data_IF_590788873215
#
_entry.id   IF_590788873215
#
_cell.length_a   1.000
_cell.length_b   1.000
_cell.length_c   1.000
_cell.angle_alpha   90.00
_cell.angle_beta   90.00
_cell.angle_gamma   90.00
#
_symmetry.space_group_name_H-M   'P 1'
#
loop_
_entity.id
_entity.type
_entity.pdbx_description
1 polymer ?
#
# COMPACT_ATOMS: atom_id res chain seq x y z
N UNK A 1 17.04 -16.51 15.10
CA UNK A 1 15.78 -17.00 16.65
C UNK A 1 14.58 -17.19 15.52
N UNK A 2 14.49 -18.71 15.06
CA UNK A 2 13.65 -18.72 14.39
C UNK A 2 12.25 -18.99 14.96
N UNK A 3 11.31 -17.96 15.43
CA UNK A 3 9.61 -17.95 15.46
C UNK A 3 9.01 -18.67 14.71
N UNK A 4 8.80 -19.85 15.71
CA UNK A 4 7.59 -20.80 15.18
C UNK A 4 6.22 -19.93 15.46
N UNK A 5 5.48 -19.80 14.04
CA UNK A 5 4.51 -19.27 14.65
C UNK A 5 3.37 -20.60 14.81
N UNK A 6 2.80 -20.38 15.61
CA UNK A 6 1.47 -21.58 16.80
C UNK A 6 0.19 -21.02 15.86
N UNK A 7 -0.10 -22.02 15.13
CA UNK A 7 -1.45 -22.06 14.62
C UNK A 7 -2.65 -22.13 15.64
N UNK A 8 -3.13 -20.57 15.71
CA UNK A 8 -4.23 -20.52 16.94
C UNK A 8 -5.49 -21.08 16.16
N UNK A 9 -6.05 -22.32 17.26
CA UNK A 9 -7.45 -22.99 16.63
C UNK A 9 -8.57 -21.50 17.04
N UNK A 10 -9.12 -21.68 15.84
CA UNK A 10 -10.16 -20.25 15.84
C UNK A 10 -11.12 -20.86 15.93
N UNK A 11 -11.66 -20.65 17.34
CA UNK A 11 -13.43 -21.07 18.14
C UNK A 11 -14.01 -20.33 16.74
N UNK A 12 -15.04 -20.89 16.64
CA UNK A 12 -16.41 -20.20 15.57
C UNK A 12 -16.92 -19.61 16.21
N UNK A 13 -16.82 -18.10 16.78
CA UNK A 13 -17.49 -17.64 17.46
C UNK A 13 -17.80 -16.18 16.19
N UNK A 14 -18.88 -16.02 15.68
CA UNK A 14 -18.86 -15.07 14.36
C UNK A 14 -18.80 -13.83 15.07
N UNK A 15 -18.14 -13.08 15.70
CA UNK A 15 -17.95 -11.88 16.28
C UNK A 15 -18.29 -10.97 15.18
N UNK A 16 -18.82 -10.34 15.17
CA UNK A 16 -19.55 -9.08 14.02
C UNK A 16 -18.47 -7.83 13.99
N UNK A 17 -17.59 -7.72 12.61
CA UNK A 17 -16.94 -6.75 12.59
C UNK A 17 -17.88 -5.14 13.19
N UNK A 18 -17.78 -4.27 14.37
CA UNK A 18 -17.98 -3.11 14.13
C UNK A 18 -18.92 -2.06 13.19
N UNK A 19 -19.36 -1.72 13.35
CA UNK A 19 -20.51 -1.03 11.89
C UNK A 19 -19.71 -0.13 11.45
N UNK A 20 -18.91 0.55 12.12
CA UNK A 20 -18.05 1.84 11.51
C UNK A 20 -16.88 1.01 10.50
N UNK A 21 -15.98 -0.31 10.76
CA UNK A 21 -15.39 -0.85 10.31
C UNK A 21 -16.05 -1.72 8.64
N UNK A 22 -16.96 -2.39 9.11
CA UNK A 22 -18.17 -2.94 7.89
C UNK A 22 -18.46 -1.34 6.76
N UNK A 23 -18.87 -0.30 7.43
CA UNK A 23 -18.63 0.40 6.56
C UNK A 23 -17.52 1.29 5.75
N UNK A 24 -16.39 0.84 6.34
CA UNK A 24 -15.39 1.53 5.97
C UNK A 24 -14.60 0.51 4.78
N UNK A 25 -14.88 -0.51 4.79
CA UNK A 25 -14.31 -1.96 4.51
C UNK A 25 -15.56 -1.93 3.16
N UNK A 26 -16.58 -1.37 3.01
CA UNK A 26 -17.28 -1.19 1.93
C UNK A 26 -16.74 -1.13 0.27
N UNK A 27 -17.68 -1.41 -0.49
CA UNK A 27 -17.13 -0.98 -1.72
C UNK A 27 -17.81 0.47 -1.92
N UNK A 28 -18.57 0.98 -1.19
CA UNK A 28 -19.56 2.04 -1.43
C UNK A 28 -18.45 3.17 -0.66
N UNK A 29 -18.19 2.77 0.44
CA UNK A 29 -17.08 3.91 0.76
C UNK A 29 -15.76 3.97 0.25
N UNK A 30 -15.09 3.29 -0.26
CA UNK A 30 -13.84 2.82 -1.06
C UNK A 30 -13.70 3.62 -2.62
N UNK A 31 -15.26 3.43 -3.34
CA UNK A 31 -15.82 4.18 -4.09
C UNK A 31 -15.67 5.57 -4.02
N UNK A 32 -16.02 6.08 -3.43
CA UNK A 32 -16.42 7.56 -3.01
C UNK A 32 -15.37 7.77 -2.13
N UNK A 33 -14.46 7.44 -1.66
CA UNK A 33 -13.62 7.71 -0.80
C UNK A 33 -12.81 9.18 -1.32
N UNK A 34 -12.53 10.10 -0.71
CA UNK A 34 -11.80 11.27 -1.34
C UNK A 34 -10.89 11.96 -0.15
N UNK A 35 -9.76 12.94 -0.80
CA UNK A 35 -8.37 13.68 -0.23
C UNK A 35 -8.93 14.79 -0.08
N UNK A 36 -8.95 15.57 1.24
CA UNK A 36 -8.57 16.95 1.23
C UNK A 36 -7.49 17.16 0.88
N UNK A 37 -7.29 17.81 -0.70
CA UNK A 37 -6.43 18.41 -1.30
C UNK A 37 -7.21 19.99 -1.65
N UNK A 38 -6.02 21.19 -1.54
CA UNK A 38 -6.73 22.68 -2.37
C UNK A 38 -6.46 22.34 -3.54
N UNK A 39 -5.96 21.66 -4.60
CA UNK A 39 -6.20 21.92 -5.91
C UNK A 39 -7.20 20.83 -6.34
N UNK A 40 -6.63 20.68 -8.12
CA UNK A 40 -8.22 19.38 -8.46
C UNK A 40 -7.14 18.03 -8.65
N UNK A 41 -7.65 17.05 -8.40
CA UNK A 41 -7.08 16.04 -8.77
C UNK A 41 -7.27 15.59 -10.24
N UNK A 42 -8.34 16.41 -10.76
CA UNK A 42 -8.12 15.95 -12.87
C UNK A 42 -6.89 16.37 -13.30
N UNK A 43 -5.66 17.11 -12.90
CA UNK A 43 -4.61 16.78 -13.38
C UNK A 43 -3.82 15.51 -13.00
N UNK A 44 -3.92 15.18 -12.01
CA UNK A 44 -3.44 13.80 -11.86
C UNK A 44 -4.13 12.49 -12.98
N UNK A 45 -3.19 12.04 -13.83
CA UNK A 45 -3.48 11.03 -14.50
C UNK A 45 -4.41 9.91 -14.13
N UNK A 46 -5.11 8.81 -14.63
CA UNK A 46 -5.59 7.95 -13.69
C UNK A 46 -5.31 6.71 -14.63
N UNK A 47 -4.27 6.89 -15.85
CA UNK A 47 -3.78 5.13 -16.20
C UNK A 47 -2.14 5.77 -16.37
N UNK A 48 -1.08 4.71 -15.90
CA UNK A 48 -0.08 4.30 -16.13
C UNK A 48 0.43 3.37 -16.68
N UNK A 49 1.20 3.47 -17.98
CA UNK A 49 1.43 2.28 -18.86
C UNK A 49 0.42 1.52 -19.12
N UNK A 50 -0.57 2.16 -19.14
CA UNK A 50 -1.75 0.82 -19.39
C UNK A 50 -2.87 -0.14 -17.92
N UNK A 51 -2.11 0.89 -16.67
CA UNK A 51 -2.98 0.43 -15.41
C UNK A 51 -3.83 1.48 -15.11
N UNK A 52 -5.22 0.90 -15.29
CA UNK A 52 -6.07 2.36 -14.41
C UNK A 52 -5.56 2.13 -12.63
N UNK A 53 -5.43 3.41 -12.19
CA UNK A 53 -5.91 3.45 -11.03
C UNK A 53 -7.17 3.16 -10.81
N UNK A 54 -7.12 2.69 -9.28
CA UNK A 54 -8.68 3.22 -8.58
C UNK A 54 -8.52 3.87 -8.16
N UNK A 55 -9.62 4.38 -7.93
CA UNK A 55 -10.66 6.09 -6.92
C UNK A 55 -9.75 6.43 -6.34
N UNK A 56 -9.39 5.68 -5.18
CA UNK A 56 -8.73 5.67 -3.77
C UNK A 56 -6.90 5.71 -4.63
N UNK A 57 -6.86 5.08 -5.08
CA UNK A 57 -5.25 5.30 -5.97
C UNK A 57 -4.56 6.65 -6.31
N UNK A 58 -5.51 7.12 -7.22
CA UNK A 58 -5.57 8.48 -8.27
C UNK A 58 -5.71 9.10 -6.88
N UNK A 59 -6.98 8.94 -5.99
CA UNK A 59 -7.02 10.40 -4.73
C UNK A 59 -5.89 10.77 -4.30
N UNK A 60 -5.06 9.38 -3.83
CA UNK A 60 -4.01 9.43 -2.87
C UNK A 60 -3.04 9.94 -3.98
N UNK A 61 -2.48 9.68 -5.12
CA UNK A 61 -1.57 10.22 -5.80
C UNK A 61 -1.99 12.05 -6.01
N UNK A 62 -2.85 12.30 -6.53
CA UNK A 62 -3.44 13.54 -6.26
C UNK A 62 -3.15 13.99 -5.15
N UNK A 63 -2.93 13.87 -3.82
CA UNK A 63 -2.63 14.20 -2.51
C UNK A 63 -1.25 14.37 -2.76
N UNK A 64 -0.47 13.48 -2.71
CA UNK A 64 0.41 13.26 -3.05
C UNK A 64 2.02 14.16 -3.46
N UNK A 65 1.20 14.36 -4.67
CA UNK A 65 1.30 15.67 -6.06
C UNK A 65 1.19 16.88 -5.41
N UNK A 66 0.20 17.08 -4.57
CA UNK A 66 0.16 18.53 -4.13
C UNK A 66 0.97 18.92 -2.66
N UNK A 67 1.03 17.37 -1.69
CA UNK A 67 2.21 17.47 -0.86
C UNK A 67 3.33 17.35 -1.33
N UNK A 68 4.38 17.33 -2.33
CA UNK A 68 5.58 17.79 -2.65
C UNK A 68 5.38 19.22 -3.10
N UNK A 69 4.54 19.93 -3.62
CA UNK A 69 4.61 21.19 -4.30
C UNK A 69 5.63 21.06 -5.64
N UNK A 70 6.93 21.93 -5.38
CA UNK A 70 7.77 21.74 -6.12
C UNK A 70 8.87 20.65 -6.08
N UNK A 71 8.88 20.48 -4.61
CA UNK A 71 9.87 19.25 -4.51
C UNK A 71 9.66 17.92 -5.41
N UNK A 72 10.88 17.42 -5.34
CA UNK A 72 10.59 16.35 -6.12
C UNK A 72 9.90 15.33 -5.11
N UNK A 73 10.11 15.15 -4.15
CA UNK A 73 9.28 14.30 -3.00
C UNK A 73 8.78 14.91 -1.53
N UNK A 74 7.21 14.40 -1.22
CA UNK A 74 7.06 15.32 -0.05
C UNK A 74 8.03 15.00 1.21
N UNK A 75 8.22 16.46 1.97
CA UNK A 75 8.68 16.09 3.95
C UNK A 75 7.59 15.50 4.54
N UNK A 76 8.47 14.67 5.18
CA UNK A 76 7.82 13.63 5.92
C UNK A 76 6.73 15.20 7.11
N UNK A 77 7.14 15.92 7.44
CA UNK A 77 6.04 17.02 8.09
C UNK A 77 4.90 17.04 7.21
N UNK A 78 4.74 16.88 5.78
CA UNK A 78 3.77 17.40 4.90
C UNK A 78 2.64 16.56 5.00
N UNK A 79 2.85 15.16 5.71
CA UNK A 79 2.04 13.75 5.45
C UNK A 79 1.14 13.84 6.58
N UNK A 80 -0.16 14.78 6.15
CA UNK A 80 -1.37 14.59 7.09
C UNK A 80 -2.44 13.76 6.99
N UNK A 81 -2.45 13.24 8.22
CA UNK A 81 -3.72 12.25 8.65
C UNK A 81 -5.01 12.76 7.95
N UNK A 82 -5.19 14.19 8.88
CA UNK A 82 -6.41 14.77 7.96
C UNK A 82 -6.91 15.01 7.01
N UNK A 83 -5.61 14.93 5.47
CA UNK A 83 -5.75 15.48 4.60
C UNK A 83 -6.20 13.95 4.02
N UNK A 84 -5.85 12.47 4.49
CA UNK A 84 -5.67 11.54 4.06
C UNK A 84 -7.42 10.48 4.76
N UNK A 85 -7.96 10.96 5.21
CA UNK A 85 -8.67 10.78 6.61
C UNK A 85 -9.75 9.72 5.86
N UNK A 86 -10.53 9.63 4.98
CA UNK A 86 -10.95 8.98 4.12
C UNK A 86 -10.54 7.44 3.55
N UNK A 87 -9.01 7.83 3.26
CA UNK A 87 -8.15 6.35 2.62
C UNK A 87 -7.16 6.06 3.50
N UNK A 88 -7.22 6.81 4.87
CA UNK A 88 -6.19 6.17 5.66
C UNK A 88 -6.37 4.77 5.98
N UNK A 89 -7.39 4.42 6.47
CA UNK A 89 -7.97 2.97 6.78
C UNK A 89 -6.74 1.76 5.76
N UNK A 90 -7.06 2.39 4.75
CA UNK A 90 -5.94 1.71 3.46
C UNK A 90 -4.19 1.87 3.62
N UNK A 91 -3.91 2.79 3.99
CA UNK A 91 -2.81 3.19 4.47
C UNK A 91 -1.70 3.01 4.98
N UNK A 92 -0.32 2.60 4.34
CA UNK A 92 1.06 1.59 5.46
C UNK A 92 1.77 2.95 4.65
N UNK A 93 2.12 3.58 6.09
CA UNK A 93 3.37 4.08 6.57
C UNK A 93 4.90 3.37 6.51
N UNK A 94 5.72 3.24 6.27
CA UNK A 94 6.89 2.85 6.13
C UNK A 94 8.16 3.46 6.50
N UNK A 95 9.10 2.96 6.97
CA UNK A 95 10.37 2.84 7.23
C UNK A 95 11.29 2.16 7.05
N UNK A 96 12.38 2.76 6.46
CA UNK A 96 13.79 1.86 5.78
C UNK A 96 14.37 2.01 7.50
N UNK A 97 14.95 1.05 8.40
CA UNK A 97 15.59 1.01 9.23
C UNK A 97 17.01 0.11 9.34
N UNK A 98 17.45 0.11 7.52
CA UNK A 98 18.43 -0.50 7.41
C UNK A 98 19.09 -0.85 6.15
N UNK A 99 19.68 -1.37 5.41
CA UNK A 99 19.86 -2.07 3.99
C UNK A 99 18.80 -2.52 3.35
N UNK A 100 17.82 -3.54 3.94
CA UNK A 100 16.96 -4.66 3.52
C UNK A 100 15.84 -4.48 4.72
N UNK A 101 15.63 -3.34 5.64
CA UNK A 101 14.70 -3.48 6.61
C UNK A 101 13.24 -2.62 6.65
N UNK A 102 12.46 -2.78 6.17
CA UNK A 102 11.41 -1.97 6.00
C UNK A 102 10.17 -1.45 6.63
N UNK A 103 9.99 -0.75 7.90
CA UNK A 103 9.37 -1.13 9.02
C UNK A 103 7.97 -0.25 8.64
N UNK A 104 7.04 -1.18 8.88
CA UNK A 104 5.22 -0.56 9.03
C UNK A 104 5.38 0.64 10.15
N UNK A 105 5.42 1.85 10.03
CA UNK A 105 4.91 2.61 11.09
C UNK A 105 3.60 2.84 11.11
N UNK A 106 2.98 3.15 10.43
CA UNK A 106 1.26 3.15 10.49
C UNK A 106 0.89 1.67 9.54
N UNK A 107 -0.23 1.34 10.10
CA UNK A 107 -0.75 0.37 9.40
C UNK A 107 -2.00 0.51 9.19
N UNK A 108 -2.74 0.66 8.16
CA UNK A 108 -4.56 1.16 8.36
C UNK A 108 -5.66 0.22 8.35
N UNK A 109 -6.16 0.88 9.56
CA UNK A 109 -7.62 0.00 10.07
C UNK A 109 -8.03 -0.91 9.49
N UNK A 110 -8.24 -1.05 8.15
CA UNK A 110 -8.91 -1.94 7.13
C UNK A 110 -7.96 -2.69 6.68
N UNK A 111 -6.54 -2.05 5.80
CA UNK A 111 -5.40 -3.49 6.22
C UNK A 111 -5.62 -4.22 7.16
N UNK A 112 -5.36 -3.71 8.55
CA UNK A 112 -5.54 -4.98 10.14
C UNK A 112 -6.38 -5.87 9.94
N UNK A 113 -7.97 -5.33 9.98
CA UNK A 113 -8.92 -6.53 9.62
C UNK A 113 -8.62 -7.38 8.72
N UNK A 114 -8.75 -7.40 7.84
CA UNK A 114 -8.73 -7.91 6.47
C UNK A 114 -7.44 -9.15 6.66
N UNK A 115 -6.05 -8.45 7.16
CA UNK A 115 -4.94 -9.37 7.52
C UNK A 115 -5.33 -10.29 8.74
N UNK A 116 -6.30 -9.57 9.61
CA UNK A 116 -6.19 -10.29 11.12
C UNK A 116 -5.59 -9.48 12.42
N UNK A 117 -4.39 -8.92 11.64
CA UNK A 117 -3.45 -8.32 12.36
C UNK A 117 -2.84 -7.01 12.25
N UNK A 118 -2.55 -5.65 13.43
CA UNK A 118 -1.51 -5.08 13.09
C UNK A 118 -0.40 -5.06 12.54
N UNK A 119 0.02 -4.47 11.60
CA UNK A 119 1.38 -5.03 11.10
C UNK A 119 2.45 -3.74 11.63
N UNK A 120 2.22 -2.62 12.39
CA UNK A 120 2.49 -1.60 13.23
C UNK A 120 3.96 -2.09 13.89
N UNK A 121 5.30 -1.94 13.25
CA UNK A 121 6.12 -2.31 14.17
C UNK A 121 7.03 -3.39 13.70
N UNK A 122 6.52 -4.32 12.67
CA UNK A 122 6.68 -5.35 11.72
C UNK A 122 7.60 -4.81 10.57
N UNK A 123 8.81 -5.35 10.17
CA UNK A 123 9.39 -5.67 8.97
C UNK A 123 8.86 -6.59 7.78
N UNK A 124 8.42 -5.40 6.54
CA UNK A 124 7.88 -5.87 6.25
C UNK A 124 8.60 -7.60 4.82
N UNK A 125 10.19 -7.23 4.76
CA UNK A 125 10.89 -7.61 4.38
C UNK A 125 11.20 -9.49 4.99
N UNK A 126 10.44 -9.04 6.83
CA UNK A 126 10.65 -10.14 7.72
C UNK A 126 9.50 -11.13 7.65
N UNK A 127 8.76 -10.47 7.07
CA UNK A 127 6.99 -11.24 7.22
C UNK A 127 7.17 -12.73 6.70
N UNK A 128 8.07 -13.09 5.52
CA UNK A 128 8.60 -14.18 4.79
C UNK A 128 9.53 -14.70 4.46
N UNK A 129 10.01 -15.34 3.94
CA UNK A 129 11.34 -16.01 2.75
C UNK A 129 10.63 -15.93 1.14
N UNK A 130 11.21 -15.47 0.73
CA UNK A 130 10.22 -15.36 -0.79
C UNK A 130 10.95 -15.47 -2.14
N UNK A 131 10.97 -15.57 -3.34
CA UNK A 131 11.81 -15.95 -4.22
C UNK A 131 12.40 -14.40 -4.44
N UNK A 132 11.31 -13.40 -4.97
CA UNK A 132 11.44 -12.43 -5.30
C UNK A 132 11.63 -10.96 -4.03
N UNK A 133 12.28 -11.32 -3.23
CA UNK A 133 12.43 -10.53 -2.03
C UNK A 133 13.48 -9.22 -2.37
N UNK A 134 14.96 -9.62 -2.58
CA UNK A 134 15.78 -9.41 -3.17
C UNK A 134 15.27 -8.00 -4.35
N UNK A 135 14.45 -8.31 -5.57
CA UNK A 135 13.75 -7.61 -6.65
C UNK A 135 12.69 -6.56 -6.04
N UNK A 136 11.63 -7.08 -4.70
CA UNK A 136 11.07 -6.29 -4.21
C UNK A 136 12.11 -4.54 -3.54
N UNK A 137 12.98 -5.09 -2.77
CA UNK A 137 14.14 -4.33 -2.21
C UNK A 137 14.54 -3.49 -3.16
N UNK A 138 15.19 -3.66 -4.07
CA UNK A 138 15.83 -2.81 -5.35
C UNK A 138 14.10 -2.34 -5.76
N UNK A 139 13.64 -2.72 -6.14
CA UNK A 139 12.07 -1.82 -6.66
C UNK A 139 11.74 -0.70 -5.49
N UNK A 140 11.61 -0.66 -4.25
CA UNK A 140 11.26 -0.01 -3.38
C UNK A 140 12.51 1.02 -3.02
N UNK A 141 13.59 0.98 -2.89
CA UNK A 141 14.77 1.85 -3.03
C UNK A 141 15.11 2.51 -4.03
N UNK A 142 14.84 2.25 -5.33
CA UNK A 142 14.98 2.82 -6.68
C UNK A 142 13.94 4.31 -6.58
N UNK A 143 13.17 4.03 -6.00
CA UNK A 143 11.58 5.48 -5.58
C UNK A 143 12.44 6.49 -4.96
N UNK A 144 13.29 6.04 -4.46
CA UNK A 144 14.03 7.83 -3.24
C UNK A 144 14.95 7.96 -4.49
N UNK A 145 16.38 6.71 -5.16
CA UNK A 145 17.27 7.27 -5.72
C UNK A 145 16.66 7.66 -6.91
N UNK A 146 15.82 7.56 -7.78
CA UNK A 146 14.57 8.44 -8.90
C UNK A 146 13.63 8.66 -8.36
N UNK A 147 13.09 9.46 -7.54
CA UNK A 147 11.94 9.93 -7.35
C UNK A 147 10.57 9.74 -7.85
N UNK A 148 9.78 8.52 -7.93
CA UNK A 148 9.06 8.15 -8.67
C UNK A 148 7.78 7.58 -7.87
N UNK A 149 7.02 7.29 -8.11
CA UNK A 149 6.22 6.01 -7.57
C UNK A 149 5.81 4.74 -8.52
N UNK A 150 5.47 3.69 -7.77
CA UNK A 150 5.32 2.31 -8.37
C UNK A 150 3.44 1.87 -7.77
N UNK A 151 3.02 1.20 -8.99
CA UNK A 151 1.70 0.73 -9.07
C UNK A 151 2.15 -0.96 -8.77
N UNK A 152 1.83 -1.52 -8.14
CA UNK A 152 1.98 -3.33 -8.10
C UNK A 152 0.54 -3.95 -8.20
N UNK A 153 0.14 -4.69 -8.77
CA UNK A 153 -1.10 -5.32 -8.65
C UNK A 153 -0.75 -6.48 -8.80
N UNK A 154 -1.29 -7.08 -7.05
CA UNK A 154 -1.07 -8.98 -6.57
C UNK A 154 -1.80 -9.25 -6.62
N UNK A 155 -1.89 -10.43 -6.41
CA UNK A 155 -2.84 -11.48 -6.43
C UNK A 155 -2.98 -11.69 -4.96
N UNK A 156 -4.10 -11.70 -4.06
CA UNK A 156 -4.67 -11.78 -2.67
C UNK A 156 -5.03 -13.37 -2.03
N UNK A 157 -4.80 -13.72 -1.73
CA UNK A 157 -5.78 -15.79 -1.45
C UNK A 157 -6.52 -15.11 -0.02
N UNK A 158 -7.88 -15.56 0.20
CA UNK A 158 -8.23 -15.49 1.52
C UNK A 158 -8.44 -17.23 1.95
N UNK A 159 -8.78 -17.40 3.34
CA UNK A 159 -8.50 -18.54 3.76
C UNK A 159 -9.84 -18.94 3.36
N UNK A 160 -11.07 -18.68 2.45
CA UNK A 160 -12.39 -19.07 1.73
C UNK A 160 -11.74 -19.42 0.69
N UNK A 161 -10.81 -19.32 0.44
CA UNK A 161 -10.11 -19.63 -0.81
C UNK A 161 -10.66 -18.79 -2.16
N UNK A 162 -10.79 -18.04 -1.73
CA UNK A 162 -11.10 -16.39 -2.57
C UNK A 162 -9.52 -15.87 -3.16
N UNK A 163 -9.78 -15.21 -4.23
CA UNK A 163 -8.35 -14.23 -4.82
C UNK A 163 -8.92 -13.48 -5.01
N UNK A 164 -8.15 -12.04 -4.62
CA UNK A 164 -8.23 -10.93 -5.17
C UNK A 164 -7.27 -9.92 -5.77
N UNK A 165 -7.41 -9.19 -6.96
CA UNK A 165 -6.42 -8.69 -7.01
C UNK A 165 -6.43 -7.02 -6.59
N UNK A 166 -5.68 -7.15 -5.75
CA UNK A 166 -5.25 -5.26 -4.75
C UNK A 166 -4.34 -4.66 -5.57
N UNK A 167 -3.95 -3.17 -5.86
CA UNK A 167 -3.52 -2.43 -6.06
C UNK A 167 -3.24 -1.37 -4.99
N UNK A 168 -1.35 -1.80 -5.09
CA UNK A 168 -0.37 -0.78 -4.25
C UNK A 168 -0.13 0.13 -4.83
N UNK A 169 -0.40 1.16 -4.40
CA UNK A 169 0.42 2.18 -5.06
C UNK A 169 1.10 2.82 -3.67
N UNK A 170 2.35 2.91 -4.37
CA UNK A 170 3.64 3.14 -3.34
C UNK A 170 4.71 4.45 -3.76
N UNK A 171 4.43 5.37 -2.77
CA UNK A 171 5.38 6.50 -3.34
C UNK A 171 6.09 7.06 -2.06
N UNK A 172 7.42 7.89 -2.65
CA UNK A 172 8.53 8.22 -1.75
C UNK A 172 7.80 9.53 -0.93
N UNK A 173 8.70 9.95 0.51
CA UNK A 173 8.63 10.39 1.47
C UNK A 173 9.63 11.05 2.05
N UNK A 174 10.57 12.05 2.06
CA UNK A 174 11.47 12.54 2.44
C UNK A 174 12.03 12.15 4.39
N UNK A 175 12.93 11.76 4.72
CA UNK A 175 13.54 11.51 5.80
C UNK A 175 12.44 12.53 6.99
N UNK A 176 12.42 11.88 7.64
CA UNK A 176 12.15 12.31 9.33
C UNK A 176 13.02 13.09 9.71
N UNK A 177 13.25 13.56 11.27
CA UNK A 177 13.90 14.06 11.84
C UNK A 177 15.02 12.94 11.98
N UNK A 178 14.65 11.46 12.17
CA UNK A 178 15.70 10.28 12.29
C UNK A 178 16.28 9.94 11.48
N UNK A 179 16.82 10.79 10.05
CA UNK A 179 17.41 10.88 8.66
C UNK A 179 16.89 9.53 8.36
N UNK A 180 16.10 8.54 8.55
CA UNK A 180 15.46 7.59 7.57
C UNK A 180 14.71 7.79 6.06
N UNK A 181 14.68 6.89 5.29
CA UNK A 181 13.86 7.76 3.95
C UNK A 181 12.46 6.67 4.74
N UNK A 182 11.67 6.99 3.70
CA UNK A 182 9.96 6.82 4.18
C UNK A 182 9.21 6.47 3.05
N UNK A 183 8.48 5.53 2.98
CA UNK A 183 7.61 5.46 1.88
C UNK A 183 6.07 5.38 2.39
N UNK A 184 4.91 6.22 1.59
CA UNK A 184 3.44 5.72 2.23
C UNK A 184 2.57 5.44 0.76
N UNK A 185 2.08 4.37 1.05
CA UNK A 185 1.58 3.52 -0.17
C UNK A 185 -0.15 2.94 0.51
N UNK A 186 -1.13 2.88 -0.62
CA UNK A 186 -2.57 2.79 -0.66
C UNK A 186 -2.10 1.04 -0.92
N UNK A 187 -3.27 0.26 0.06
CA UNK A 187 -3.59 -1.06 -0.23
C UNK A 187 -5.64 -1.27 -0.99
N UNK A 188 -5.82 -1.48 -2.05
CA UNK A 188 -6.85 -0.98 -2.17
C UNK A 188 -7.05 -2.28 -3.67
N UNK A 189 -8.38 -2.78 -3.37
CA UNK A 189 -9.08 -3.95 -4.21
C UNK A 189 -9.07 -3.36 -5.91
N UNK A 190 -8.55 -3.78 -6.78
CA UNK A 190 -9.15 -3.54 -8.05
C UNK A 190 -10.37 -3.59 -8.32
N UNK A 191 -10.73 -4.90 -8.23
CA UNK A 191 -12.63 -4.89 -8.63
C UNK A 191 -13.07 -5.56 -7.09
N UNK A 192 -14.41 -4.72 -6.62
CA UNK A 192 -14.74 -4.83 -5.47
C UNK A 192 -15.66 -5.74 -5.62
N UNK A 193 -16.11 -6.92 -6.40
CA UNK A 193 -17.25 -7.63 -6.66
C UNK A 193 -17.90 -7.82 -5.22
N UNK A 194 -17.12 -7.85 -4.20
CA UNK A 194 -17.35 -8.47 -2.81
C UNK A 194 -16.94 -7.58 -1.81
N UNK A 195 -17.48 -7.42 -0.48
CA UNK A 195 -16.49 -6.99 0.31
C UNK A 195 -14.98 -7.59 1.05
N UNK A 196 -14.13 -7.82 0.28
CA UNK A 196 -13.04 -8.31 0.30
C UNK A 196 -12.60 -8.18 1.44
N UNK A 197 -13.04 -7.07 2.45
CA UNK A 197 -12.25 -7.15 3.72
C UNK A 197 -13.08 -7.94 4.64
N UNK A 198 -13.77 -7.94 4.91
CA UNK A 198 -15.04 -8.78 5.55
C UNK A 198 -13.89 -10.49 5.57
N UNK A 199 -13.24 -10.90 4.58
CA UNK A 199 -12.72 -12.08 4.67
C UNK A 199 -11.11 -12.15 4.60
N UNK A 200 -10.88 -12.54 5.37
CA UNK A 200 -9.64 -12.97 6.07
C UNK A 200 -8.42 -13.22 5.18
N UNK A 201 -7.14 -12.52 4.92
CA UNK A 201 -6.20 -12.63 4.09
C UNK A 201 -5.35 -13.79 3.99
N UNK A 202 -4.58 -15.10 3.12
CA UNK A 202 -3.38 -15.82 3.69
C UNK A 202 -2.31 -14.77 3.50
N UNK A 203 -1.85 -14.24 4.64
CA UNK A 203 -0.31 -13.65 4.90
C UNK A 203 0.60 -14.74 4.84
N UNK A 204 0.29 -16.19 5.14
CA UNK A 204 1.43 -17.50 5.03
C UNK A 204 1.67 -17.42 3.62
N UNK A 205 0.89 -17.17 2.82
CA UNK A 205 1.20 -17.13 0.86
C UNK A 205 1.58 -15.64 0.73
N UNK A 206 3.16 -16.01 -0.37
CA UNK A 206 3.47 -14.77 -0.79
C UNK A 206 2.38 -14.32 -1.89
N UNK A 207 1.50 -12.65 -1.96
CA UNK A 207 0.92 -12.78 -2.77
C UNK A 207 1.36 -12.38 -4.42
N UNK A 208 0.94 -13.03 -5.21
CA UNK A 208 1.61 -13.05 -6.75
C UNK A 208 1.44 -11.73 -7.39
N UNK A 209 2.54 -11.25 -7.56
CA UNK A 209 2.63 -10.22 -8.49
C UNK A 209 2.34 -10.54 -9.77
N UNK A 210 0.97 -9.78 -10.85
CA UNK A 210 0.95 -9.69 -11.94
C UNK A 210 1.00 -8.83 -12.90
N UNK A 211 1.56 -7.67 -11.98
CA UNK A 211 2.00 -6.16 -13.02
C UNK A 211 2.80 -5.48 -11.99
N UNK A 212 3.83 -4.73 -12.14
CA UNK A 212 4.13 -3.73 -11.79
C UNK A 212 4.55 -2.50 -12.65
N UNK A 213 4.59 -1.21 -12.18
CA UNK A 213 4.61 -0.07 -13.65
C UNK A 213 4.80 1.07 -12.29
N UNK A 214 6.13 1.58 -13.02
CA UNK A 214 6.29 3.60 -12.16
C UNK A 214 5.76 4.29 -13.01
N UNK A 215 5.34 5.13 -11.70
CA UNK A 215 4.79 6.25 -12.00
C UNK A 215 5.74 7.18 -12.31
N UNK A 216 6.11 8.04 -13.42
CA UNK A 216 6.91 8.96 -13.35
C UNK A 216 6.43 10.42 -13.09
N UNK A 217 7.13 11.04 -11.49
CA UNK A 217 6.55 12.47 -11.03
C UNK A 217 7.23 13.54 -11.65
N UNK A 218 7.96 12.99 -12.72
CA UNK A 218 8.87 14.23 -13.82
C UNK A 218 10.38 14.29 -13.53
N UNK A 219 11.17 12.59 -12.62
CA UNK A 219 12.23 12.50 -12.52
C UNK A 219 12.85 11.48 -13.34
N UNK A 220 11.96 10.88 -13.78
CA UNK A 220 12.46 9.53 -14.73
C UNK A 220 11.71 8.02 -14.01
N UNK A 221 11.81 7.32 -14.88
CA UNK A 221 11.73 5.72 -13.82
C UNK A 221 12.86 5.22 -13.88
N UNK A 222 13.24 4.08 -12.67
CA UNK A 222 13.80 3.12 -13.07
C UNK A 222 14.12 1.95 -14.08
N UNK A 223 15.11 0.85 -14.26
CA UNK A 223 14.57 -0.36 -14.79
C UNK A 223 13.31 -0.61 -15.15
N UNK A 224 12.41 -0.36 -16.23
CA UNK A 224 11.57 -0.83 -16.30
C UNK A 224 11.35 -2.54 -16.07
N UNK A 225 13.01 -3.48 -16.03
CA UNK A 225 12.65 -4.93 -15.56
C UNK A 225 12.33 -5.03 -13.70
N UNK A 226 12.84 -3.77 -13.00
CA UNK A 226 12.27 -3.24 -11.90
C UNK A 226 10.72 -3.35 -11.69
N UNK A 227 10.56 -2.80 -12.51
CA UNK A 227 8.67 -2.76 -12.66
C UNK A 227 7.97 -4.22 -13.04
N UNK A 228 9.15 -5.20 -13.77
CA UNK A 228 8.38 -6.39 -14.58
C UNK A 228 7.87 -5.70 -16.04
N UNK A 229 9.02 -6.58 -17.12
CA UNK A 229 8.57 -7.13 -18.22
C UNK A 229 9.84 -8.33 -18.15
N UNK A 230 8.84 -9.84 -18.43
CA UNK A 230 9.28 -10.72 -19.29
C UNK A 230 8.20 -11.39 -19.03
#
# INVERSE_FOLDING_TARGET
MTGKWRTGETDGGGMTSPAWITRVLSREYLAGATVDIQGDSSSTPEIYAGVQLTGAGHQFLAWWQEARGADPIPAANAVSPRALRQILPYIRYMSWAGPEQLIFRIYGSALAEATGFDLTGVDLFGLGDYPTRQLDIARLKALHEMPCGVIMQREMRGFDGSTNICELVTLPIAPAADGNPRLIGTIVPVEVQEDIWTKKLRMDLEPELKRAVFIDTGHGVPDPLLGMEC
#
